data_IF_840007141791
#
_entry.id   IF_840007141791
#
_cell.length_a   1.000
_cell.length_b   1.000
_cell.length_c   1.000
_cell.angle_alpha   90.00
_cell.angle_beta   90.00
_cell.angle_gamma   90.00
#
_symmetry.space_group_name_H-M   'P 1'
#
loop_
_entity.id
_entity.type
_entity.pdbx_description
1 polymer ?
#
# COMPACT_ATOMS: atom_id res chain seq x y z
N UNK A 1 -36.84 -52.83 -38.57
CA UNK A 1 -38.14 -52.03 -39.05
C UNK A 1 -39.42 -51.34 -38.34
N UNK A 2 -39.54 -49.78 -38.39
CA UNK A 2 -39.33 -49.14 -39.72
C UNK A 2 -39.81 -47.74 -38.61
N UNK A 3 -38.86 -46.94 -38.86
CA UNK A 3 -39.39 -45.55 -40.33
C UNK A 3 -39.96 -44.49 -39.75
N UNK A 4 -39.46 -43.74 -40.24
CA UNK A 4 -39.55 -41.83 -39.64
C UNK A 4 -40.69 -41.32 -39.74
N UNK A 5 -41.54 -40.16 -39.64
CA UNK A 5 -41.65 -38.82 -40.02
C UNK A 5 -41.81 -37.53 -39.40
N UNK A 6 -41.04 -36.57 -39.40
CA UNK A 6 -41.42 -35.24 -39.80
C UNK A 6 -41.61 -33.97 -38.32
N UNK A 7 -40.77 -33.31 -38.69
CA UNK A 7 -40.87 -32.04 -37.97
C UNK A 7 -41.27 -30.37 -38.33
N UNK A 8 -42.35 -29.70 -37.77
CA UNK A 8 -41.45 -28.15 -38.13
C UNK A 8 -41.25 -27.23 -37.48
N UNK A 9 -40.29 -26.68 -38.10
CA UNK A 9 -39.17 -25.59 -37.40
C UNK A 9 -39.89 -24.10 -37.64
N UNK A 10 -40.09 -23.39 -36.78
CA UNK A 10 -39.57 -21.94 -36.25
C UNK A 10 -39.14 -21.29 -35.15
N UNK A 11 -38.23 -20.78 -35.18
CA UNK A 11 -37.76 -19.03 -34.57
C UNK A 11 -38.30 -18.73 -33.39
N UNK A 12 -37.79 -17.91 -32.33
CA UNK A 12 -35.99 -17.28 -32.56
C UNK A 12 -35.30 -16.89 -31.20
N UNK A 13 -34.29 -16.93 -31.51
CA UNK A 13 -33.28 -16.28 -29.69
C UNK A 13 -32.93 -17.27 -28.67
N UNK A 14 -31.68 -17.38 -28.72
CA UNK A 14 -30.51 -17.10 -28.52
C UNK A 14 -30.55 -16.30 -26.77
N UNK A 15 -30.04 -16.45 -25.98
CA UNK A 15 -28.50 -16.70 -26.44
C UNK A 15 -28.02 -17.65 -24.80
N UNK A 16 -26.93 -18.18 -24.87
CA UNK A 16 -25.54 -18.54 -23.45
C UNK A 16 -25.78 -18.48 -22.04
N UNK A 17 -25.87 -20.00 -21.45
CA UNK A 17 -25.43 -20.54 -20.50
C UNK A 17 -24.93 -21.78 -20.54
N UNK A 18 -23.98 -22.00 -21.00
CA UNK A 18 -23.12 -23.55 -20.55
C UNK A 18 -22.10 -23.16 -21.23
N UNK A 19 -20.73 -22.56 -20.87
CA UNK A 19 -19.33 -22.94 -21.28
C UNK A 19 -18.52 -22.87 -20.01
N UNK A 20 -18.69 -23.33 -19.16
CA UNK A 20 -17.54 -22.92 -18.02
C UNK A 20 -17.83 -24.13 -17.11
N UNK A 21 -17.45 -25.38 -17.21
CA UNK A 21 -17.55 -26.29 -16.38
C UNK A 21 -16.45 -27.37 -16.75
N UNK A 22 -15.27 -27.26 -17.16
CA UNK A 22 -14.70 -28.83 -17.57
C UNK A 22 -12.46 -28.03 -16.92
N UNK A 23 -12.32 -27.99 -16.08
CA UNK A 23 -11.06 -28.19 -15.71
C UNK A 23 -10.71 -27.83 -14.34
N UNK A 24 -11.05 -28.62 -13.37
CA UNK A 24 -11.10 -28.95 -11.99
C UNK A 24 -10.65 -30.34 -11.52
N UNK A 25 -9.02 -30.15 -11.38
CA UNK A 25 -8.70 -31.52 -10.97
C UNK A 25 -9.42 -31.99 -10.02
N UNK A 26 -9.24 -33.73 -9.79
CA UNK A 26 -10.38 -34.15 -8.73
C UNK A 26 -10.15 -34.68 -7.36
N UNK A 27 -9.64 -33.42 -6.45
CA UNK A 27 -9.10 -33.65 -5.42
C UNK A 27 -9.93 -32.32 -4.46
N UNK A 28 -10.77 -31.78 -4.76
CA UNK A 28 -11.54 -30.89 -3.66
C UNK A 28 -12.93 -30.84 -4.03
N UNK A 29 -13.44 -32.03 -3.16
CA UNK A 29 -15.39 -31.95 -3.66
C UNK A 29 -15.05 -33.20 -2.47
N UNK A 30 -15.63 -31.91 -1.25
CA UNK A 30 -16.57 -32.54 -0.33
C UNK A 30 -16.49 -31.30 0.68
N UNK A 31 -18.22 -31.10 1.10
CA UNK A 31 -18.88 -30.17 2.39
C UNK A 31 -18.56 -28.55 1.08
N UNK A 32 -19.94 -28.39 0.89
CA UNK A 32 -20.83 -26.77 0.37
C UNK A 32 -21.66 -27.20 1.44
N UNK A 33 -21.82 -26.45 2.47
CA UNK A 33 -23.28 -26.24 2.86
C UNK A 33 -23.29 -24.74 2.94
N UNK A 34 -24.54 -24.32 2.42
CA UNK A 34 -25.23 -22.85 2.30
C UNK A 34 -24.69 -22.03 3.10
N UNK A 35 -23.72 -21.03 2.53
CA UNK A 35 -23.84 -19.79 3.24
C UNK A 35 -23.64 -18.69 1.83
N UNK A 36 -24.42 -17.46 1.61
CA UNK A 36 -23.76 -16.15 0.43
C UNK A 36 -22.90 -16.27 0.33
N UNK A 37 -22.04 -16.74 -1.10
CA UNK A 37 -20.67 -16.06 -1.49
C UNK A 37 -20.68 -14.42 -2.10
N UNK A 38 -20.30 -13.40 -1.37
CA UNK A 38 -19.91 -13.12 -2.24
C UNK A 38 -18.92 -12.91 -3.68
N UNK A 39 -18.82 -12.55 -4.71
CA UNK A 39 -18.11 -13.40 -5.70
C UNK A 39 -16.74 -12.22 -5.65
N UNK A 40 -15.68 -13.07 -4.94
CA UNK A 40 -14.15 -12.82 -4.94
C UNK A 40 -13.88 -12.86 -6.83
N UNK A 41 -13.16 -12.32 -7.22
CA UNK A 41 -12.08 -12.59 -8.19
C UNK A 41 -10.71 -12.98 -7.53
N UNK A 42 -10.49 -14.15 -7.94
CA UNK A 42 -9.25 -14.81 -7.29
C UNK A 42 -8.32 -14.67 -8.69
N UNK A 43 -7.64 -12.95 -8.98
CA UNK A 43 -6.92 -12.41 -10.13
C UNK A 43 -5.86 -13.97 -10.11
N UNK A 44 -5.91 -14.66 -10.89
CA UNK A 44 -5.00 -15.62 -11.91
C UNK A 44 -4.49 -14.24 -12.98
N UNK A 45 -3.03 -13.74 -12.82
CA UNK A 45 -2.70 -12.91 -13.23
C UNK A 45 -2.47 -13.21 -14.53
N UNK A 46 -3.25 -12.22 -15.70
CA UNK A 46 -3.57 -12.25 -16.54
C UNK A 46 -2.95 -10.55 -17.18
N UNK A 47 -2.00 -10.50 -18.66
CA UNK A 47 -1.03 -9.45 -18.84
C UNK A 47 -1.72 -9.00 -20.16
N UNK A 48 -2.04 -7.30 -19.87
CA UNK A 48 -2.05 -6.45 -21.29
C UNK A 48 -1.07 -5.12 -21.36
N UNK A 49 -0.29 -4.92 -21.76
CA UNK A 49 0.40 -3.97 -21.94
C UNK A 49 0.41 -3.57 -23.48
N UNK A 50 0.12 -1.98 -23.16
CA UNK A 50 0.33 -1.06 -24.39
C UNK A 50 0.80 0.34 -24.03
N UNK A 51 2.26 0.64 -24.15
CA UNK A 51 2.81 1.92 -23.96
C UNK A 51 1.93 2.67 -25.12
N UNK A 52 2.30 3.86 -24.67
CA UNK A 52 2.78 4.94 -25.46
C UNK A 52 2.97 6.45 -25.21
N UNK A 53 4.28 6.35 -25.78
CA UNK A 53 5.87 7.58 -25.33
C UNK A 53 4.28 9.13 -25.80
N UNK A 54 5.28 10.47 -25.72
CA UNK A 54 5.73 11.73 -26.73
C UNK A 54 5.40 12.33 -25.74
N UNK A 55 7.09 13.08 -25.51
CA UNK A 55 7.63 14.64 -25.81
C UNK A 55 7.19 15.76 -25.22
N UNK A 56 7.64 16.56 -24.60
CA UNK A 56 7.50 17.79 -23.84
C UNK A 56 8.40 18.66 -25.30
N UNK A 57 8.21 20.26 -25.47
CA UNK A 57 9.07 21.05 -24.53
C UNK A 57 9.03 22.35 -24.02
N UNK A 58 9.79 22.62 -23.67
CA UNK A 58 9.93 23.95 -22.95
C UNK A 58 10.17 25.09 -24.17
N UNK A 59 10.21 26.42 -23.97
CA UNK A 59 11.28 27.71 -23.80
C UNK A 59 10.71 28.92 -23.19
N UNK A 60 11.34 29.64 -22.30
CA UNK A 60 12.08 30.97 -22.28
C UNK A 60 10.98 32.15 -22.43
N UNK A 61 11.83 33.54 -21.80
CA UNK A 61 11.10 34.19 -21.01
C UNK A 61 10.83 35.77 -21.62
N UNK A 62 10.30 36.34 -21.13
CA UNK A 62 10.43 38.09 -20.54
C UNK A 62 10.24 39.07 -19.29
N UNK A 63 11.16 39.44 -19.24
CA UNK A 63 11.50 41.08 -18.66
C UNK A 63 11.01 41.82 -17.81
N UNK A 64 11.59 42.03 -16.53
CA UNK A 64 12.27 43.24 -16.32
C UNK A 64 11.34 44.87 -16.15
N UNK A 65 10.38 45.43 -15.24
CA UNK A 65 10.35 46.36 -14.43
C UNK A 65 10.58 46.75 -13.14
N UNK A 66 11.61 47.56 -12.81
CA UNK A 66 12.43 48.27 -11.91
C UNK A 66 12.02 49.40 -11.63
N UNK A 67 11.02 50.73 -11.02
CA UNK A 67 12.06 51.24 -10.02
C UNK A 67 11.29 51.96 -8.70
N UNK A 68 12.32 53.00 -7.94
CA UNK A 68 12.62 53.34 -7.47
C UNK A 68 13.17 52.87 -6.12
N UNK A 69 14.67 53.49 -5.82
CA UNK A 69 15.02 53.64 -4.65
C UNK A 69 14.26 55.13 -3.82
N UNK A 70 14.60 54.96 -2.74
CA UNK A 70 14.52 56.19 -1.49
C UNK A 70 15.56 56.08 -0.44
N UNK A 71 16.08 56.69 0.23
CA UNK A 71 17.28 56.58 0.65
C UNK A 71 17.25 56.89 1.90
N UNK A 72 17.64 56.49 3.24
CA UNK A 72 18.00 56.72 4.50
C UNK A 72 17.19 57.87 5.34
N UNK A 73 16.95 57.31 6.51
CA UNK A 73 16.68 58.15 7.52
C UNK A 73 17.02 56.98 9.02
N UNK A 74 17.73 57.47 9.58
CA UNK A 74 17.97 56.56 11.07
C UNK A 74 17.06 57.58 12.30
N UNK A 75 16.87 56.30 13.42
CA UNK A 75 16.65 56.82 14.35
C UNK A 75 16.02 55.12 15.43
N UNK A 76 16.96 54.65 16.07
CA UNK A 76 16.61 54.07 17.67
C UNK A 76 15.92 53.51 17.42
N UNK A 77 15.94 52.12 17.88
CA UNK A 77 15.55 51.13 19.07
C UNK A 77 14.34 51.51 19.98
N UNK A 78 13.22 50.48 19.61
CA UNK A 78 12.63 49.87 20.15
C UNK A 78 12.25 48.61 20.26
N UNK A 79 12.57 47.49 20.19
CA UNK A 79 12.26 46.03 20.20
C UNK A 79 11.14 45.49 21.27
N UNK A 80 10.17 45.91 20.97
CA UNK A 80 9.06 44.93 21.81
C UNK A 80 8.72 44.00 21.23
N UNK A 81 9.26 42.97 21.29
CA UNK A 81 8.95 41.10 21.49
C UNK A 81 7.97 41.20 21.07
N UNK A 82 7.01 41.06 20.25
CA UNK A 82 5.80 40.85 19.58
C UNK A 82 6.22 39.20 19.69
N UNK A 83 6.35 38.31 20.66
CA UNK A 83 6.13 36.57 20.45
C UNK A 83 5.17 36.47 20.23
N UNK A 84 4.82 36.63 18.74
CA UNK A 84 3.83 35.99 17.91
C UNK A 84 3.90 34.65 17.84
N UNK A 85 3.23 33.92 19.06
CA UNK A 85 2.87 32.25 18.80
C UNK A 85 2.73 31.92 17.37
N UNK A 86 3.89 31.78 16.47
CA UNK A 86 3.75 31.14 15.46
C UNK A 86 3.83 29.61 15.57
N UNK A 87 2.07 29.24 15.79
CA UNK A 87 1.99 27.45 15.67
C UNK A 87 3.25 26.99 14.49
N UNK A 88 3.86 26.07 15.23
CA UNK A 88 5.17 25.55 14.28
C UNK A 88 4.26 24.95 13.18
N UNK A 89 5.18 25.42 11.87
CA UNK A 89 4.33 25.14 10.16
C UNK A 89 4.22 23.54 10.49
N UNK A 90 2.90 22.76 10.44
CA UNK A 90 2.35 21.51 10.64
C UNK A 90 3.64 21.40 9.34
N UNK A 91 4.47 19.96 9.69
CA UNK A 91 5.47 19.08 9.05
C UNK A 91 4.55 18.12 7.93
N UNK A 92 4.18 18.46 6.33
CA UNK A 92 3.79 17.77 5.44
C UNK A 92 4.71 16.62 5.66
N UNK A 93 4.04 15.19 4.96
CA UNK A 93 4.71 14.08 4.68
C UNK A 93 5.35 14.65 3.19
N UNK A 94 6.67 14.09 2.70
CA UNK A 94 7.23 13.98 1.70
C UNK A 94 6.02 13.37 0.67
N UNK A 95 6.42 14.32 -0.74
CA UNK A 95 5.39 13.38 -1.44
C UNK A 95 5.68 12.16 -2.34
N UNK A 96 5.69 11.12 -2.72
CA UNK A 96 5.57 10.08 -3.23
C UNK A 96 6.38 10.54 -4.14
N UNK A 97 8.06 10.15 -4.66
CA UNK A 97 8.86 10.75 -5.52
C UNK A 97 8.21 10.23 -7.38
N UNK A 98 8.26 11.23 -8.41
CA UNK A 98 7.41 10.69 -9.35
C UNK A 98 8.25 9.84 -10.07
N UNK A 99 9.71 9.64 -9.69
CA UNK A 99 10.54 8.15 -10.20
C UNK A 99 10.89 7.27 -9.59
N UNK A 100 9.82 6.93 -8.71
CA UNK A 100 9.93 6.17 -7.87
C UNK A 100 9.70 4.65 -8.45
N UNK A 101 10.43 3.84 -9.47
CA UNK A 101 10.60 2.34 -9.55
C UNK A 101 9.19 1.62 -9.13
N UNK A 102 8.54 1.30 -10.31
CA UNK A 102 7.62 0.15 -10.06
C UNK A 102 7.33 -0.94 -10.74
N UNK A 103 7.51 -2.38 -10.33
CA UNK A 103 7.10 -3.53 -10.70
C UNK A 103 5.99 -4.05 -10.28
N UNK A 104 4.61 -4.35 -11.35
CA UNK A 104 3.40 -4.93 -10.98
C UNK A 104 3.79 -5.92 -10.08
N UNK A 105 3.28 -6.86 -8.95
CA UNK A 105 3.51 -7.94 -8.08
C UNK A 105 5.14 -8.13 -7.72
N UNK A 106 5.68 -6.80 -7.42
CA UNK A 106 6.81 -7.12 -6.84
C UNK A 106 6.95 -5.92 -5.40
N UNK A 107 5.50 -5.72 -4.92
CA UNK A 107 5.49 -4.80 -3.88
C UNK A 107 6.55 -4.86 -2.69
N UNK A 108 7.14 -6.06 -2.29
CA UNK A 108 8.36 -5.93 -1.59
C UNK A 108 9.63 -5.21 -2.35
N UNK A 109 10.09 -4.99 -3.67
CA UNK A 109 11.04 -4.62 -3.96
C UNK A 109 10.54 -3.23 -4.61
N UNK A 110 9.39 -2.87 -4.73
CA UNK A 110 9.14 -1.04 -5.02
C UNK A 110 9.03 -0.42 -3.59
N UNK A 111 8.95 -1.08 -2.51
CA UNK A 111 8.90 -0.78 -1.33
C UNK A 111 10.54 -0.43 -0.73
N UNK A 112 11.62 -1.64 -1.27
CA UNK A 112 12.67 -1.83 -0.67
C UNK A 112 13.52 -0.29 -1.64
N UNK A 113 13.05 -0.03 -2.63
CA UNK A 113 13.77 1.25 -3.19
C UNK A 113 13.12 1.90 -2.58
N UNK A 114 11.58 2.52 -2.35
CA UNK A 114 11.29 3.41 -1.74
C UNK A 114 11.59 3.94 -0.02
N UNK A 115 12.26 2.83 0.34
CA UNK A 115 12.39 2.96 1.77
C UNK A 115 13.82 3.08 1.58
N UNK A 116 14.93 3.44 0.85
CA UNK A 116 15.92 3.53 0.12
C UNK A 116 16.45 5.20 0.29
N UNK A 117 15.47 5.02 -1.07
CA UNK A 117 15.44 6.84 -1.20
C UNK A 117 15.62 7.64 0.14
N UNK A 118 13.95 7.29 1.20
CA UNK A 118 13.95 8.01 2.09
C UNK A 118 14.69 8.34 3.45
N UNK A 119 15.49 7.39 3.35
CA UNK A 119 16.03 6.56 4.41
C UNK A 119 17.60 7.34 4.71
N UNK A 120 17.87 7.33 2.76
CA UNK A 120 18.88 8.38 2.20
C UNK A 120 18.90 10.00 2.45
N UNK A 121 18.25 9.98 2.67
CA UNK A 121 17.46 11.89 2.32
C UNK A 121 17.44 12.76 3.43
N UNK A 122 18.24 13.17 4.03
CA UNK A 122 18.57 13.97 5.66
C UNK A 122 17.29 14.40 5.63
N UNK A 123 15.94 15.28 4.91
CA UNK A 123 15.24 16.41 4.82
C UNK A 123 13.79 14.89 5.50
N UNK A 124 14.11 13.80 5.24
CA UNK A 124 12.80 12.67 5.87
C UNK A 124 13.67 11.81 6.96
N UNK A 125 14.68 11.70 7.02
CA UNK A 125 15.74 10.29 7.66
C UNK A 125 15.66 11.09 9.28
N UNK A 126 15.96 12.86 9.18
CA UNK A 126 15.79 13.39 10.56
C UNK A 126 14.27 13.32 11.29
N UNK A 127 13.19 13.72 10.51
CA UNK A 127 11.87 14.03 11.07
C UNK A 127 10.74 12.87 11.17
N UNK A 128 11.37 11.46 10.29
CA UNK A 128 10.41 10.37 10.10
C UNK A 128 11.55 8.91 10.56
N UNK A 129 10.69 8.36 11.29
CA UNK A 129 10.59 7.08 11.04
C UNK A 129 10.20 6.38 9.72
N UNK A 130 10.94 5.73 9.19
CA UNK A 130 10.79 4.92 8.42
C UNK A 130 10.46 3.45 8.52
N UNK A 131 8.86 2.52 8.19
CA UNK A 131 8.73 1.22 8.49
C UNK A 131 8.27 0.90 7.30
N UNK A 132 8.51 -0.89 6.99
CA UNK A 132 7.66 -1.29 6.29
C UNK A 132 6.99 -2.27 6.42
N UNK A 133 5.40 -2.26 6.28
CA UNK A 133 4.60 -3.26 6.67
C UNK A 133 4.32 -3.91 5.75
N UNK A 134 4.31 -5.65 6.36
CA UNK A 134 3.91 -6.86 5.51
C UNK A 134 2.91 -6.66 5.93
N UNK A 135 2.02 -7.20 4.75
CA UNK A 135 0.72 -7.48 5.02
C UNK A 135 0.04 -8.95 4.38
N UNK A 136 -0.33 -9.96 5.50
CA UNK A 136 -0.84 -11.91 5.04
C UNK A 136 -1.14 -11.98 6.44
N UNK A 137 -1.67 -12.90 6.26
CA UNK A 137 -2.37 -13.79 6.76
C UNK A 137 -1.71 -15.53 6.53
N UNK A 138 -2.07 -16.79 7.85
CA UNK A 138 -1.53 -17.37 7.63
C UNK A 138 -1.97 -18.19 6.51
N UNK A 139 -3.14 -18.15 6.22
CA UNK A 139 -3.58 -19.03 4.71
C UNK A 139 -3.19 -18.13 3.66
N UNK A 140 -2.36 -16.88 3.48
CA UNK A 140 -1.92 -16.09 2.59
C UNK A 140 -3.31 -15.97 1.52
N UNK A 141 -4.28 -15.37 1.96
CA UNK A 141 -5.82 -14.95 1.73
C UNK A 141 -5.95 -13.63 2.08
N UNK A 142 -5.45 -12.55 1.97
CA UNK A 142 -5.65 -10.95 2.45
C UNK A 142 -6.56 -10.16 2.04
N UNK A 143 -7.73 -9.50 1.78
CA UNK A 143 -8.94 -9.29 1.43
C UNK A 143 -8.49 -7.51 1.54
N UNK A 144 -8.05 -6.76 -0.01
CA UNK A 144 -7.89 -5.13 0.38
C UNK A 144 -8.89 -5.02 -0.48
N UNK A 145 -9.46 -3.82 0.15
CA UNK A 145 -10.56 -2.97 -0.88
C UNK A 145 -8.99 -1.72 -1.09
N UNK A 146 -9.80 -1.11 -2.54
CA UNK A 146 -9.09 0.18 -2.65
C UNK A 146 -7.70 0.00 -3.79
N UNK A 147 -8.17 -1.04 -4.59
CA UNK A 147 -6.88 -1.37 -4.54
C UNK A 147 -6.88 -1.45 -6.70
N UNK A 148 -5.62 -1.15 -7.21
CA UNK A 148 -5.28 -0.81 -8.36
C UNK A 148 -5.84 -2.07 -9.58
N UNK A 149 -5.13 -3.72 -9.00
CA UNK A 149 -5.44 -4.47 -9.36
C UNK A 149 -6.54 -5.25 -9.37
N UNK A 150 -7.88 -4.48 -8.59
CA UNK A 150 -9.47 -4.84 -8.79
C UNK A 150 -10.27 -4.77 -10.19
N UNK A 151 -11.03 -5.45 -10.57
CA UNK A 151 -11.60 -4.82 -11.90
C UNK A 151 -12.35 -3.65 -11.95
N UNK A 152 -12.89 -3.52 -10.27
CA UNK A 152 -14.23 -2.63 -10.45
C UNK A 152 -13.38 -2.19 -8.83
N UNK A 153 -14.15 -0.66 -8.71
CA UNK A 153 -13.51 -0.01 -7.62
C UNK A 153 -14.16 -0.12 -6.10
N UNK A 154 -15.63 -1.05 -6.65
CA UNK A 154 -16.57 -1.47 -5.55
C UNK A 154 -15.95 -3.13 -4.69
N UNK A 155 -14.61 -3.35 -5.81
CA UNK A 155 -14.32 -5.34 -5.56
C UNK A 155 -13.06 -4.79 -4.99
N UNK A 156 -12.79 -5.88 -3.82
CA UNK A 156 -11.60 -6.04 -3.40
C UNK A 156 -10.63 -7.04 -4.01
N UNK A 157 -9.40 -6.70 -3.87
CA UNK A 157 -8.30 -7.90 -4.14
C UNK A 157 -8.06 -9.22 -3.00
N UNK A 158 -7.74 -10.14 -3.57
CA UNK A 158 -7.36 -11.04 -2.81
C UNK A 158 -6.10 -11.10 -2.56
N UNK A 159 -4.95 -10.73 -1.92
CA UNK A 159 -3.27 -11.13 -2.21
C UNK A 159 -2.84 -12.39 -1.15
N UNK A 160 -1.96 -12.77 -1.44
CA UNK A 160 -0.80 -13.77 -0.68
C UNK A 160 -0.19 -13.06 0.23
N UNK A 161 0.22 -11.76 0.09
CA UNK A 161 0.81 -10.78 0.54
C UNK A 161 0.67 -9.42 -0.22
N UNK A 162 0.82 -7.96 0.77
CA UNK A 162 1.37 -6.92 0.24
C UNK A 162 2.41 -5.95 1.11
N UNK A 163 2.76 -5.28 0.62
CA UNK A 163 3.57 -4.45 1.14
C UNK A 163 3.86 -2.84 0.93
N UNK A 164 3.65 -2.27 1.66
CA UNK A 164 3.64 -0.57 1.77
C UNK A 164 4.58 -0.24 3.01
N UNK A 165 5.25 1.22 2.36
CA UNK A 165 6.06 1.63 3.67
C UNK A 165 5.03 2.60 4.27
N UNK A 166 5.53 3.00 5.56
CA UNK A 166 4.75 3.88 6.49
C UNK A 166 6.03 4.82 7.30
N UNK A 167 5.66 6.17 7.50
CA UNK A 167 6.61 7.21 7.82
C UNK A 167 5.94 7.93 9.06
N UNK A 168 6.72 8.34 10.19
CA UNK A 168 5.62 8.52 11.33
C UNK A 168 6.87 9.63 12.00
N UNK A 169 6.12 10.62 12.03
CA UNK A 169 6.58 12.26 11.96
C UNK A 169 6.98 11.65 13.42
N UNK A 170 8.30 12.27 13.81
CA UNK A 170 8.99 11.76 15.45
C UNK A 170 8.14 13.09 16.48
N UNK A 171 8.34 14.24 15.89
CA UNK A 171 7.78 15.38 16.98
C UNK A 171 7.13 15.78 17.02
N UNK A 172 5.77 14.81 16.20
CA UNK A 172 4.37 14.95 17.03
C UNK A 172 3.50 13.95 17.19
N UNK A 173 4.29 12.58 17.73
CA UNK A 173 4.31 11.31 17.85
C UNK A 173 4.35 11.78 19.64
N UNK A 174 2.90 10.89 20.00
CA UNK A 174 2.02 9.80 19.73
C UNK A 174 1.29 11.19 19.27
N UNK A 175 0.30 11.11 17.90
CA UNK A 175 -0.80 11.61 16.97
C UNK A 175 -1.71 12.58 18.36
N UNK A 176 -2.15 13.94 18.36
CA UNK A 176 -2.50 14.62 18.95
C UNK A 176 -4.19 14.39 18.57
N UNK A 177 -4.87 15.33 18.99
CA UNK A 177 -6.74 15.42 18.51
C UNK A 177 -6.56 16.36 17.33
N UNK A 178 -5.35 16.93 16.71
CA UNK A 178 -5.79 17.36 15.60
C UNK A 178 -4.86 17.59 14.17
N UNK A 179 -3.88 16.51 14.59
CA UNK A 179 -2.84 16.14 13.38
C UNK A 179 -2.81 14.62 13.38
N UNK A 180 -2.28 13.96 12.22
CA UNK A 180 -1.82 13.01 11.86
C UNK A 180 -0.41 12.74 11.81
N UNK A 181 0.48 11.94 12.15
CA UNK A 181 1.84 11.74 12.67
C UNK A 181 2.16 10.31 11.47
N UNK A 182 1.17 9.66 11.61
CA UNK A 182 1.53 8.49 10.46
C UNK A 182 1.06 8.49 8.88
N UNK A 183 1.86 8.24 7.92
CA UNK A 183 1.54 8.35 6.54
C UNK A 183 2.14 6.91 5.89
N UNK A 184 1.28 6.43 5.17
CA UNK A 184 0.99 5.17 4.65
C UNK A 184 1.45 6.02 2.80
N UNK A 185 2.41 4.82 2.40
CA UNK A 185 2.89 4.51 0.59
C UNK A 185 2.62 2.97 0.80
N UNK A 186 1.45 3.32 -0.28
CA UNK A 186 0.82 2.38 -1.55
C UNK A 186 1.03 2.42 -2.54
N UNK A 187 2.09 1.75 -3.56
CA UNK A 187 1.76 1.92 -5.00
C UNK A 187 0.50 0.87 -5.52
N UNK A 188 0.29 0.23 -4.95
CA UNK A 188 -1.05 -0.13 -5.57
C UNK A 188 -2.63 0.15 -4.92
N UNK A 189 -2.77 1.08 -4.06
CA UNK A 189 -4.06 1.69 -3.81
C UNK A 189 -4.79 2.54 -4.95
N UNK A 190 -6.04 2.65 -4.81
CA UNK A 190 -6.71 3.88 -5.56
C UNK A 190 -7.32 5.42 -4.46
N UNK A 191 -6.10 5.00 -3.55
CA UNK A 191 -6.03 6.30 -2.48
C UNK A 191 -5.34 7.07 -2.72
N UNK A 192 -5.41 8.52 -2.27
CA UNK A 192 -4.05 9.17 -2.65
C UNK A 192 -3.17 9.16 -1.77
N UNK A 193 -1.89 9.23 -2.37
CA UNK A 193 -0.22 8.47 -2.14
C UNK A 193 0.05 10.35 -1.42
N UNK A 194 0.94 10.31 -0.54
CA UNK A 194 0.52 9.45 0.61
C UNK A 194 -0.60 9.64 1.32
N UNK A 195 -1.19 8.85 2.25
CA UNK A 195 -2.61 8.78 2.64
C UNK A 195 -2.58 8.59 4.31
N UNK A 196 -3.09 9.26 4.99
CA UNK A 196 -2.82 8.80 6.73
C UNK A 196 -3.21 7.35 7.12
N UNK A 197 -2.66 7.06 7.56
CA UNK A 197 -2.32 5.64 8.48
C UNK A 197 -3.70 5.20 9.00
N UNK A 198 -4.21 6.06 10.15
CA UNK A 198 -5.35 5.94 10.97
C UNK A 198 -5.98 7.61 11.18
N UNK A 199 -6.91 7.78 11.54
CA UNK A 199 -7.72 9.00 11.78
C UNK A 199 -7.27 9.42 13.21
N UNK A 200 -7.75 11.11 13.31
CA UNK A 200 -6.69 11.41 14.35
C UNK A 200 -8.05 10.84 15.60
N UNK A 201 -7.34 11.22 17.01
CA UNK A 201 -8.18 10.77 18.51
C UNK A 201 -9.04 11.94 18.61
N UNK A 202 -10.53 11.48 18.70
CA UNK A 202 -11.44 12.53 19.41
C UNK A 202 -10.96 12.21 20.73
N UNK A 203 -11.15 13.46 21.23
CA UNK A 203 -11.89 13.95 22.63
C UNK A 203 -13.05 13.44 22.91
N UNK A 204 -13.68 12.64 23.62
CA UNK A 204 -15.23 12.14 23.88
C UNK A 204 -15.35 13.57 25.05
N UNK A 205 -15.17 14.30 24.96
CA UNK A 205 -15.74 15.68 25.85
C UNK A 205 -16.03 16.64 25.08
N UNK A 206 -15.98 16.86 23.80
CA UNK A 206 -16.02 17.86 22.91
C UNK A 206 -17.22 17.72 22.41
N UNK A 207 -18.46 18.00 23.04
CA UNK A 207 -19.88 18.20 22.84
C UNK A 207 -20.11 19.33 22.12
N UNK A 208 -18.78 20.02 20.95
CA UNK A 208 -19.65 20.26 20.07
C UNK A 208 -19.24 19.37 18.44
N UNK A 209 -20.51 18.96 18.22
CA UNK A 209 -20.46 18.32 16.90
C UNK A 209 -19.67 18.95 15.30
N UNK A 210 -18.88 19.08 15.33
CA UNK A 210 -18.16 19.64 14.05
C UNK A 210 -18.22 18.49 13.13
N UNK A 211 -19.18 18.73 11.90
CA UNK A 211 -19.88 17.87 11.52
C UNK A 211 -17.85 17.16 10.64
N UNK A 212 -18.36 15.88 10.64
CA UNK A 212 -17.33 15.16 9.75
C UNK A 212 -16.76 15.48 8.62
N UNK A 213 -15.68 16.36 8.31
CA UNK A 213 -15.08 16.66 7.21
C UNK A 213 -14.72 15.67 6.59
N UNK A 214 -14.39 15.60 5.03
CA UNK A 214 -14.34 14.28 4.27
C UNK A 214 -12.63 13.83 4.30
N UNK A 215 -12.45 14.40 5.28
CA UNK A 215 -11.08 14.41 6.18
C UNK A 215 -10.69 12.94 6.54
N UNK A 216 -11.24 12.62 7.84
CA UNK A 216 -11.58 11.27 8.44
C UNK A 216 -12.24 10.43 7.43
N UNK A 217 -12.70 10.55 6.21
CA UNK A 217 -13.32 9.36 5.14
C UNK A 217 -12.03 8.97 4.89
N UNK A 218 -10.71 9.18 4.54
CA UNK A 218 -9.83 8.75 3.89
C UNK A 218 -8.89 8.08 4.43
N UNK A 219 -8.64 7.53 5.60
CA UNK A 219 -7.82 6.61 6.51
C UNK A 219 -7.11 5.47 6.08
N UNK A 220 -6.25 4.97 6.11
CA UNK A 220 -5.84 3.52 4.61
C UNK A 220 -6.04 2.50 5.71
N UNK A 221 -6.31 2.37 7.22
CA UNK A 221 -6.76 1.04 7.69
C UNK A 221 -8.37 0.83 7.36
N UNK A 222 -9.45 2.06 7.27
CA UNK A 222 -10.52 1.58 7.13
C UNK A 222 -10.67 1.63 5.79
N UNK A 223 -9.92 2.26 5.04
CA UNK A 223 -10.61 1.76 3.75
C UNK A 223 -10.28 1.18 2.82
N UNK A 224 -9.11 0.32 3.38
CA UNK A 224 -8.48 -1.18 2.92
C UNK A 224 -8.78 -2.14 3.59
N UNK A 225 -9.01 -2.56 4.66
CA UNK A 225 -9.76 -3.65 5.56
C UNK A 225 -10.65 -3.16 6.20
N UNK A 226 -10.95 -4.90 6.64
CA UNK A 226 -12.50 -4.91 7.41
C UNK A 226 -12.14 -6.03 8.40
N UNK A 227 -12.58 -5.77 9.26
CA UNK A 227 -12.57 -6.96 10.82
C UNK A 227 -13.90 -7.69 10.56
N UNK A 228 -14.95 -7.41 9.65
CA UNK A 228 -15.98 -7.95 9.11
C UNK A 228 -16.26 -9.17 8.70
N UNK A 229 -14.96 -9.50 7.76
CA UNK A 229 -14.51 -10.59 6.96
C UNK A 229 -14.24 -12.12 7.58
N UNK A 230 -14.35 -13.11 7.49
CA UNK A 230 -13.96 -13.98 7.92
C UNK A 230 -12.39 -14.29 8.17
N UNK A 231 -11.95 -14.91 9.27
CA UNK A 231 -10.71 -14.76 9.95
C UNK A 231 -9.41 -15.12 8.53
N UNK A 232 -9.58 -16.48 8.33
CA UNK A 232 -8.70 -16.96 6.49
C UNK A 232 -8.96 -15.42 6.18
N UNK A 233 -9.58 -14.42 5.76
CA UNK A 233 -9.81 -13.41 4.19
C UNK A 233 -9.12 -11.95 5.78
N UNK A 234 -8.55 -11.74 7.19
CA UNK A 234 -8.40 -10.62 7.54
C UNK A 234 -7.02 -11.06 7.46
N UNK A 235 -6.72 -9.46 7.58
CA UNK A 235 -5.30 -9.16 7.40
C UNK A 235 -4.65 -9.00 8.74
N UNK A 236 -3.35 -9.80 8.96
CA UNK A 236 -2.40 -9.32 10.07
C UNK A 236 -1.02 -8.57 9.72
N UNK A 237 -0.27 -7.40 10.23
CA UNK A 237 0.66 -6.65 9.79
C UNK A 237 1.93 -6.57 11.11
N UNK A 238 2.76 -7.10 9.94
CA UNK A 238 4.59 -7.04 10.32
C UNK A 238 5.42 -5.56 9.86
N UNK A 239 5.04 -4.75 11.25
CA UNK A 239 6.08 -4.11 11.17
C UNK A 239 7.18 -4.20 11.06
N UNK A 240 8.11 -3.40 10.69
CA UNK A 240 9.95 -3.60 10.53
C UNK A 240 10.21 -2.26 9.99
N UNK A 241 11.44 -1.87 11.48
CA UNK A 241 12.12 -0.63 10.55
C UNK A 241 12.38 -1.08 9.59
N UNK A 242 12.45 0.28 8.84
CA UNK A 242 13.05 0.50 7.68
C UNK A 242 14.35 -0.28 7.55
N UNK A 243 15.54 0.74 8.51
CA UNK A 243 17.10 -0.06 8.43
C UNK A 243 17.01 -1.59 8.40
N UNK A 244 16.32 -2.13 9.41
CA UNK A 244 16.52 -3.67 9.52
C UNK A 244 15.60 -3.92 8.15
N UNK A 245 14.87 -3.58 7.29
CA UNK A 245 14.65 -4.00 5.80
C UNK A 245 15.68 -3.95 4.86
N UNK A 246 16.23 -2.46 5.47
CA UNK A 246 17.66 -2.97 3.98
C UNK A 246 18.83 -3.55 4.08
N UNK A 247 18.85 -3.89 5.70
CA UNK A 247 19.91 -5.00 5.62
C UNK A 247 20.30 -5.83 5.79
N UNK A 248 18.80 -6.46 6.17
CA UNK A 248 18.42 -7.99 6.21
C UNK A 248 17.05 -8.34 5.13
N UNK A 249 16.59 -8.27 4.60
CA UNK A 249 15.74 -8.38 3.37
C UNK A 249 16.49 -9.07 1.97
N UNK A 250 16.33 -10.19 1.80
CA UNK A 250 16.61 -10.73 0.50
C UNK A 250 15.24 -11.50 -0.34
N UNK A 251 15.56 -11.22 -1.86
CA UNK A 251 14.93 -12.06 -2.65
C UNK A 251 15.46 -11.99 -3.91
N UNK A 252 15.65 -13.71 -4.16
CA UNK A 252 16.23 -14.35 -5.59
C UNK A 252 14.79 -14.40 -6.72
N UNK A 253 13.91 -13.73 -5.93
CA UNK A 253 12.51 -13.73 -7.02
C UNK A 253 12.00 -15.00 -7.09
N UNK A 254 12.37 -16.58 -6.88
CA UNK A 254 12.39 -18.14 -7.02
C UNK A 254 10.34 -17.83 -6.63
N UNK A 255 10.06 -17.35 -5.73
CA UNK A 255 8.67 -17.16 -5.38
C UNK A 255 7.35 -16.51 -6.61
N UNK A 256 8.16 -16.33 -7.71
CA UNK A 256 7.49 -15.48 -8.60
C UNK A 256 7.87 -16.59 -9.82
N UNK A 257 8.34 -17.40 -9.67
CA UNK A 257 8.50 -18.84 -11.04
C UNK A 257 7.45 -19.81 -10.36
N UNK A 258 6.92 -20.38 -11.66
CA UNK A 258 5.81 -21.42 -11.53
C UNK A 258 6.64 -22.51 -11.38
N UNK A 259 6.13 -23.64 -11.16
CA UNK A 259 7.02 -25.42 -11.01
C UNK A 259 7.50 -25.86 -12.92
N UNK A 260 6.58 -25.12 -13.20
CA UNK A 260 6.86 -25.38 -14.54
C UNK A 260 8.12 -24.33 -15.13
N UNK A 261 8.68 -23.49 -14.50
CA UNK A 261 9.66 -22.17 -14.72
C UNK A 261 8.49 -21.40 -15.59
N UNK A 262 7.30 -20.98 -15.93
CA UNK A 262 6.64 -19.89 -15.99
C UNK A 262 7.28 -18.82 -14.89
N UNK A 263 6.46 -17.42 -15.31
CA UNK A 263 6.92 -16.31 -14.62
C UNK A 263 5.00 -15.86 -14.15
N UNK A 264 4.98 -15.70 -12.87
CA UNK A 264 4.10 -15.59 -12.20
C UNK A 264 3.40 -13.92 -13.11
N UNK A 265 4.53 -13.21 -13.21
CA UNK A 265 4.78 -11.79 -13.36
C UNK A 265 5.92 -11.16 -13.90
N UNK A 266 6.27 -10.33 -14.94
CA UNK A 266 7.03 -10.11 -15.77
C UNK A 266 8.33 -9.21 -14.32
N UNK A 267 9.65 -9.73 -14.17
CA UNK A 267 9.96 -9.33 -12.83
C UNK A 267 11.32 -7.74 -13.13
N UNK A 268 11.26 -7.27 -11.99
CA UNK A 268 12.12 -6.15 -12.68
C UNK A 268 13.24 -6.18 -13.00
N UNK A 269 13.80 -5.07 -14.05
CA UNK A 269 15.16 -5.66 -15.36
C UNK A 269 16.24 -4.87 -14.52
N UNK A 270 16.29 -4.73 -12.58
CA UNK A 270 17.97 -4.45 -12.62
C UNK A 270 18.03 -6.02 -11.12
N UNK A 271 19.36 -6.43 -10.86
CA UNK A 271 19.09 -7.54 -10.08
C UNK A 271 18.66 -7.75 -8.99
N UNK A 272 18.33 -9.08 -8.41
CA UNK A 272 17.60 -9.28 -7.31
C UNK A 272 17.94 -8.22 -6.34
N UNK A 273 17.36 -8.46 -4.84
CA UNK A 273 17.69 -7.60 -3.59
C UNK A 273 18.29 -8.57 -3.18
N UNK A 274 19.37 -7.83 -2.65
CA UNK A 274 19.86 -8.43 -0.99
C UNK A 274 20.33 -7.09 -0.29
N UNK A 275 20.04 -6.87 1.10
CA UNK A 275 20.43 -6.15 2.30
C UNK A 275 22.05 -6.56 2.52
N UNK A 276 22.51 -5.07 2.76
CA UNK A 276 23.83 -4.99 3.32
C UNK A 276 24.39 -5.83 3.93
N UNK A 277 23.63 -6.67 4.94
CA UNK A 277 23.91 -7.49 6.18
C UNK A 277 23.95 -8.76 5.78
N UNK A 278 23.10 -9.10 4.66
CA UNK A 278 22.79 -10.65 4.00
C UNK A 278 23.77 -10.93 2.81
N UNK A 279 24.31 -9.87 1.68
CA UNK A 279 25.37 -10.05 1.17
C UNK A 279 26.28 -10.53 1.57
N UNK A 280 26.99 -11.50 0.55
CA UNK A 280 27.59 -13.05 0.99
C UNK A 280 27.39 -13.67 2.03
N UNK A 281 26.53 -14.07 2.21
CA UNK A 281 26.40 -14.78 3.44
C UNK A 281 25.20 -15.86 2.85
N UNK A 282 25.32 -16.56 1.69
CA UNK A 282 25.04 -17.47 1.09
C UNK A 282 23.03 -17.59 0.88
N UNK A 283 22.67 -16.69 1.79
CA UNK A 283 20.83 -16.77 1.40
C UNK A 283 20.41 -15.96 0.42
N UNK A 284 19.76 -16.50 0.05
CA UNK A 284 18.94 -16.28 -1.59
C UNK A 284 17.77 -16.03 -1.54
N UNK A 285 17.29 -16.19 -0.84
CA UNK A 285 15.84 -15.71 -0.14
C UNK A 285 15.35 -15.58 1.49
N UNK A 286 14.90 -14.25 1.69
CA UNK A 286 14.34 -14.69 3.19
C UNK A 286 12.83 -14.00 3.41
N UNK A 287 12.47 -13.75 2.33
CA UNK A 287 11.06 -12.66 2.12
C UNK A 287 10.13 -13.28 2.85
N UNK A 288 9.71 -15.14 2.07
CA UNK A 288 8.13 -15.59 2.74
C UNK A 288 8.43 -16.39 4.33
N UNK A 289 9.58 -16.45 4.37
CA UNK A 289 10.28 -17.09 5.99
C UNK A 289 9.95 -15.78 6.91
N UNK A 290 10.83 -14.77 6.88
CA UNK A 290 11.64 -14.05 7.63
C UNK A 290 10.05 -12.46 7.68
N UNK A 291 9.87 -12.19 6.91
CA UNK A 291 8.86 -11.00 6.74
C UNK A 291 7.19 -11.98 6.47
N UNK A 292 7.03 -12.61 5.05
CA UNK A 292 5.44 -12.31 4.72
C UNK A 292 4.71 -13.39 6.03
N UNK A 293 5.55 -14.55 6.75
CA UNK A 293 5.12 -15.51 7.70
C UNK A 293 4.61 -14.23 9.37
N UNK A 294 3.70 -14.61 9.40
CA UNK A 294 3.04 -13.58 10.43
C UNK A 294 3.16 -14.27 12.06
N UNK A 295 3.33 -16.25 12.16
CA UNK A 295 3.67 -15.97 13.29
C UNK A 295 4.88 -15.52 13.94
N UNK A 296 4.42 -15.11 15.28
CA UNK A 296 5.64 -14.59 15.97
C UNK A 296 6.97 -15.41 16.28
N UNK A 297 8.50 -15.03 16.40
CA UNK A 297 9.22 -15.94 16.36
C UNK A 297 10.42 -14.79 16.62
N UNK A 298 11.51 -15.25 17.94
CA UNK A 298 12.50 -14.27 17.86
C UNK A 298 13.57 -14.46 16.44
N UNK A 299 13.70 -15.37 15.78
CA UNK A 299 14.15 -15.06 14.54
C UNK A 299 13.88 -14.12 13.23
N UNK A 300 12.31 -13.93 13.68
CA UNK A 300 11.90 -12.88 12.47
C UNK A 300 11.92 -11.27 12.75
N UNK A 301 11.92 -10.29 11.71
CA UNK A 301 11.90 -9.06 11.73
C UNK A 301 11.04 -8.57 12.05
N UNK A 302 10.85 -7.13 13.24
CA UNK A 302 9.86 -6.50 13.17
C UNK A 302 8.63 -7.36 14.26
N UNK A 303 7.70 -6.36 14.64
CA UNK A 303 6.32 -6.68 15.41
C UNK A 303 4.90 -7.34 14.29
N UNK A 304 4.62 -7.73 14.75
CA UNK A 304 3.41 -8.82 14.71
C UNK A 304 2.09 -8.36 15.03
N UNK A 305 1.03 -7.45 14.23
CA UNK A 305 -0.28 -6.81 14.93
C UNK A 305 -1.59 -7.55 14.64
N UNK A 306 -2.98 -7.49 14.80
CA UNK A 306 -4.18 -7.57 14.26
C UNK A 306 -4.82 -6.02 13.83
N UNK A 307 -5.27 -6.42 12.74
CA UNK A 307 -6.04 -4.58 12.75
C UNK A 307 -6.21 -3.78 14.12
N UNK A 308 -7.04 -4.36 15.17
CA UNK A 308 -7.24 -3.51 15.91
C UNK A 308 -5.96 -3.00 16.73
N UNK A 309 -5.13 -4.13 17.45
CA UNK A 309 -3.55 -3.63 17.90
C UNK A 309 -2.97 -2.61 16.74
N UNK A 310 -2.83 -2.71 16.03
CA UNK A 310 -1.61 -2.01 14.70
C UNK A 310 -2.94 -0.83 14.72
N UNK A 311 -4.06 -0.17 14.36
CA UNK A 311 -4.65 0.63 15.04
C UNK A 311 -4.44 1.78 16.27
N UNK A 312 -4.17 0.54 17.51
CA UNK A 312 -3.84 1.37 18.64
C UNK A 312 -2.30 1.95 18.43
N UNK A 313 -1.51 1.08 17.74
CA UNK A 313 0.02 1.28 17.90
C UNK A 313 -0.17 2.49 17.19
N UNK A 314 -1.04 2.68 16.20
CA UNK A 314 -1.04 4.06 15.23
C UNK A 314 -1.62 5.24 16.14
N UNK A 315 -1.96 4.77 17.27
CA UNK A 315 -2.71 6.24 17.89
C UNK A 315 -1.61 6.15 19.04
N UNK A 316 -0.42 5.34 19.24
CA UNK A 316 0.05 5.62 20.47
C UNK A 316 -0.59 5.08 21.59
N UNK A 317 -1.32 3.85 21.72
CA UNK A 317 -2.04 3.32 22.84
C UNK A 317 -1.40 1.96 23.06
N UNK A 318 -0.11 2.24 23.58
CA UNK A 318 0.34 0.73 24.16
C UNK A 318 -0.56 0.45 25.15
#
# INVERSE_FOLDING_TARGET
>A
MGDKIRVPVRRGEQTEERRWLSWATPEFQIQQHRHSTLPFVKVKKFNKSTRNDLASPAILPSLCFIPPTIQLASRKRAAEAICCFQTPPVMLPPHLPPDSPYTHCYCEENIYLLAQKFISDSGVNGDWNVYIVFISNDSKTVVLRNQKNAPHEDLPVCWDYHVVLLLRNVSIYPPSDTENCNWVYDFDTRLPVPVPLAGIRRSSNDSHRIPVTDRYKLEYLRQTFSDQLPENFQSLFRLVPGEVYLEYFASDRSHMVHGDGSLLSPPPLYPPIYGSKILGRGIRSNLMENFVCMTPSDDKFGNVYSLHNFERWARGQS
#
